data_IF_564137396028
#
_entry.id   IF_564137396028
#
_cell.length_a   1.000
_cell.length_b   1.000
_cell.length_c   1.000
_cell.angle_alpha   90.00
_cell.angle_beta   90.00
_cell.angle_gamma   90.00
#
_symmetry.space_group_name_H-M   'P 1'
#
loop_
_entity.id
_entity.type
_entity.pdbx_description
1 polymer ?
#
# COMPACT_ATOMS: atom_id res chain seq x y z
N UNK A 1 -6.94 -7.89 5.05
CA UNK A 1 -6.41 -6.98 4.69
C UNK A 1 -5.07 -6.77 5.79
N UNK A 2 -5.37 -6.49 6.72
CA UNK A 2 -4.39 -5.81 8.31
C UNK A 2 -3.51 -7.49 7.93
N UNK A 3 -3.53 -8.34 7.71
CA UNK A 3 -2.47 -9.71 8.27
C UNK A 3 -1.91 -9.73 7.40
N UNK A 4 -2.29 -9.45 5.82
CA UNK A 4 -1.31 -9.21 4.69
C UNK A 4 -0.22 -8.13 4.99
N UNK A 5 -1.21 -6.90 5.47
CA UNK A 5 0.09 -6.11 5.47
C UNK A 5 1.39 -5.87 6.89
N UNK A 6 1.02 -7.02 7.91
CA UNK A 6 1.72 -7.47 8.86
C UNK A 6 2.85 -8.55 8.62
N UNK A 7 2.07 -9.11 7.18
CA UNK A 7 3.46 -10.17 6.69
C UNK A 7 3.99 -9.40 6.10
N UNK A 8 3.85 -8.58 4.88
CA UNK A 8 4.41 -7.35 4.22
C UNK A 8 5.78 -7.42 4.75
N UNK A 9 5.04 -5.94 5.45
CA UNK A 9 6.21 -5.32 6.67
C UNK A 9 7.16 -6.22 6.68
N UNK A 10 7.46 -7.37 6.88
CA UNK A 10 8.72 -8.46 7.45
C UNK A 10 9.66 -8.77 5.60
N UNK A 11 9.13 -8.26 4.67
CA UNK A 11 9.77 -8.69 3.43
C UNK A 11 9.75 -7.53 2.49
N UNK A 12 8.69 -6.55 2.39
CA UNK A 12 8.91 -5.29 1.27
C UNK A 12 8.59 -3.94 2.38
N UNK A 13 9.33 -3.25 1.78
CA UNK A 13 9.23 -1.79 2.07
C UNK A 13 7.60 -1.00 1.29
N UNK A 14 7.21 -1.80 0.70
CA UNK A 14 5.99 -0.70 -0.40
C UNK A 14 5.35 -1.60 -0.80
N UNK A 15 4.03 -1.62 -0.43
CA UNK A 15 2.41 -2.58 -1.09
C UNK A 15 1.30 -1.72 -2.48
N UNK A 16 1.58 -2.05 -3.35
CA UNK A 16 0.78 -1.22 -4.84
C UNK A 16 -0.10 -1.94 -4.76
N UNK A 17 -1.44 -1.54 -4.83
CA UNK A 17 -2.57 -1.78 -5.13
C UNK A 17 -3.21 -1.38 -6.56
N UNK A 18 -3.80 -2.18 -7.42
CA UNK A 18 -4.62 -0.86 -8.35
C UNK A 18 -5.97 -1.62 -8.61
N UNK A 19 -6.85 -0.17 -8.45
CA UNK A 19 -8.29 -0.96 -8.41
C UNK A 19 -8.93 0.68 -9.49
N UNK A 20 -9.48 -0.06 -9.94
CA UNK A 20 -10.59 1.17 -10.58
C UNK A 20 -12.26 1.10 -9.93
N UNK A 21 -12.04 0.48 -8.89
CA UNK A 21 -13.27 0.21 -8.22
C UNK A 21 -12.98 1.58 -6.63
N UNK A 22 -14.63 2.37 -7.46
CA UNK A 22 -14.17 3.14 -5.92
C UNK A 22 -14.04 3.31 -4.85
N UNK A 23 -15.43 2.16 -4.24
CA UNK A 23 -15.65 1.50 -3.09
C UNK A 23 -14.21 0.89 -2.51
N UNK A 24 -13.43 0.19 -3.44
CA UNK A 24 -12.28 -0.21 -2.79
C UNK A 24 -10.58 0.62 -2.97
N UNK A 25 -11.00 1.87 -3.55
CA UNK A 25 -10.44 2.93 -3.54
C UNK A 25 -10.22 3.52 -1.96
N UNK A 26 -11.64 4.04 -1.33
CA UNK A 26 -11.97 4.23 -0.04
C UNK A 26 -11.40 3.60 0.99
N UNK A 27 -11.33 2.44 0.70
CA UNK A 27 -11.18 1.57 1.90
C UNK A 27 -9.61 1.68 1.95
N UNK A 28 -8.51 1.56 0.60
CA UNK A 28 -7.47 1.44 0.90
C UNK A 28 -7.16 2.64 1.27
N UNK A 29 -7.55 3.52 1.30
CA UNK A 29 -7.51 5.19 1.84
C UNK A 29 -7.55 4.75 3.13
N UNK A 30 -8.37 4.69 3.73
CA UNK A 30 -8.50 4.24 5.09
C UNK A 30 -7.80 3.54 6.03
N UNK A 31 -6.76 2.61 4.93
CA UNK A 31 -5.68 1.71 5.55
C UNK A 31 -4.63 2.36 5.76
N UNK A 32 -4.34 3.54 4.90
CA UNK A 32 -3.09 4.69 4.62
C UNK A 32 -2.80 4.40 3.76
N UNK A 33 -2.99 3.64 2.96
CA UNK A 33 -2.51 3.57 1.17
C UNK A 33 -2.42 5.90 0.61
N UNK A 34 -1.62 5.46 -0.02
CA UNK A 34 -2.17 6.62 -0.93
C UNK A 34 -1.86 6.78 -2.29
N UNK A 35 -3.12 7.41 -2.95
CA UNK A 35 -3.79 7.15 -4.27
C UNK A 35 -2.31 8.05 -5.11
N UNK A 36 -2.16 7.18 -6.08
CA UNK A 36 -0.43 7.89 -6.68
C UNK A 36 -1.47 8.42 -8.19
N UNK A 37 -1.94 9.75 -8.47
CA UNK A 37 -1.98 9.48 -10.58
C UNK A 37 -1.34 9.22 -10.96
N UNK A 38 -1.63 8.49 -12.30
CA UNK A 38 -0.57 7.92 -13.08
C UNK A 38 -1.53 7.08 -13.87
N UNK A 39 -0.94 6.39 -15.06
CA UNK A 39 -1.27 5.43 -15.74
C UNK A 39 -1.82 4.24 -14.99
N UNK A 40 -3.08 3.93 -14.82
CA UNK A 40 -3.40 3.13 -13.78
C UNK A 40 -3.65 3.85 -12.25
N UNK A 41 -4.73 3.60 -11.84
CA UNK A 41 -5.25 4.09 -10.62
C UNK A 41 -4.70 3.23 -9.53
N UNK A 42 -3.26 3.89 -9.17
CA UNK A 42 -2.91 2.59 -7.76
C UNK A 42 -2.68 3.32 -6.48
N UNK A 43 -3.10 2.65 -5.71
CA UNK A 43 -2.45 3.21 -4.12
C UNK A 43 -1.48 2.66 -3.52
N UNK A 44 -0.55 3.20 -2.84
CA UNK A 44 0.97 2.71 -2.37
C UNK A 44 0.63 3.05 -0.79
N UNK A 45 1.12 1.92 -0.42
CA UNK A 45 1.60 1.68 1.15
C UNK A 45 2.93 1.72 1.19
N UNK A 46 3.79 2.97 1.73
CA UNK A 46 5.20 2.41 2.31
C UNK A 46 5.24 1.63 3.62
N UNK A 47 6.00 0.81 3.98
CA UNK A 47 5.71 -0.37 4.94
C UNK A 47 7.26 0.55 5.70
N UNK A 48 6.92 1.20 7.21
CA UNK A 48 7.94 1.58 7.85
C UNK A 48 8.35 0.10 8.70
N UNK A 49 9.25 -0.86 8.13
CA UNK A 49 10.33 -1.72 8.62
C UNK A 49 11.71 -1.22 8.80
N UNK A 50 12.57 -1.64 9.51
CA UNK A 50 13.86 -1.82 9.93
C UNK A 50 14.87 -1.86 8.73
N UNK A 51 14.53 -2.59 7.64
CA UNK A 51 14.76 -3.38 6.56
C UNK A 51 14.94 -2.35 4.83
N UNK A 52 13.52 -1.28 5.06
CA UNK A 52 13.53 -0.10 4.29
C UNK A 52 14.22 1.01 4.53
N UNK A 53 14.56 1.03 5.95
CA UNK A 53 16.42 2.00 6.68
C UNK A 53 17.17 2.25 6.34
N UNK A 54 17.65 0.88 6.05
CA UNK A 54 18.34 0.80 5.27
C UNK A 54 19.10 0.68 4.10
N UNK A 55 18.18 0.89 3.31
CA UNK A 55 18.50 1.22 1.68
C UNK A 55 18.65 2.87 1.10
#
# INVERSE_FOLDING_TARGET
MNTIIKQAQFHFCILRLFTSNQAAAAFYEQLGFEHLPGHKVSHVLILSNWICRMM
#
